data_IF_371479895478
#
_entry.id   IF_371479895478
#
_cell.length_a   1.000
_cell.length_b   1.000
_cell.length_c   1.000
_cell.angle_alpha   90.00
_cell.angle_beta   90.00
_cell.angle_gamma   90.00
#
_symmetry.space_group_name_H-M   'P 1'
#
loop_
_entity.id
_entity.type
_entity.pdbx_description
1 polymer ?
#
# COMPACT_ATOMS: atom_id res chain seq x y z
N UNK A 1 9.92 -11.09 -11.67
CA UNK A 1 9.88 -10.60 -10.71
C UNK A 1 10.72 -11.94 -9.30
N UNK A 2 10.22 -12.81 -9.29
CA UNK A 2 10.61 -14.17 -8.44
C UNK A 2 12.06 -14.55 -8.88
N UNK A 3 11.47 -15.17 -10.60
CA UNK A 3 12.97 -15.85 -10.42
C UNK A 3 13.90 -15.43 -11.62
N UNK A 4 13.83 -14.06 -11.28
CA UNK A 4 14.94 -13.04 -11.86
C UNK A 4 15.61 -12.49 -10.35
N UNK A 5 15.61 -12.60 -9.39
CA UNK A 5 15.37 -11.98 -7.94
C UNK A 5 15.61 -10.53 -7.78
N UNK A 6 14.70 -9.79 -8.44
CA UNK A 6 14.57 -8.86 -8.73
C UNK A 6 14.04 -8.07 -7.18
N UNK A 7 13.19 -8.99 -6.54
CA UNK A 7 12.51 -8.86 -5.49
C UNK A 7 13.74 -8.21 -4.21
N UNK A 8 15.07 -9.01 -4.67
CA UNK A 8 16.01 -9.10 -3.89
C UNK A 8 16.46 -7.72 -3.72
N UNK A 9 16.21 -6.98 -4.77
CA UNK A 9 16.72 -5.32 -4.59
C UNK A 9 15.93 -4.65 -4.01
N UNK A 10 14.64 -4.86 -3.45
CA UNK A 10 13.69 -3.66 -2.47
C UNK A 10 14.26 -3.35 -1.65
N UNK A 11 13.73 -2.64 -0.73
CA UNK A 11 14.01 -1.70 0.15
C UNK A 11 12.96 -2.62 1.73
N UNK A 12 13.21 -3.63 2.12
CA UNK A 12 12.26 -4.04 3.04
C UNK A 12 12.06 -3.30 3.90
N UNK A 13 10.55 -3.65 4.12
CA UNK A 13 9.28 -3.05 5.34
C UNK A 13 9.46 -1.30 5.27
N UNK A 14 9.58 -1.20 4.01
CA UNK A 14 8.84 0.43 3.30
C UNK A 14 7.50 0.18 2.45
N UNK A 15 7.24 1.55 2.36
CA UNK A 15 5.61 1.66 1.64
C UNK A 15 5.95 1.76 -0.15
N UNK A 16 7.36 2.43 -0.15
CA UNK A 16 8.46 1.64 -1.50
C UNK A 16 8.23 0.58 -1.99
N UNK A 17 8.68 -0.41 -1.12
CA UNK A 17 8.61 -1.62 -1.78
C UNK A 17 7.72 -2.04 -2.43
N UNK A 18 6.36 -1.63 -1.55
CA UNK A 18 5.22 -2.58 -1.48
C UNK A 18 4.60 -1.83 -2.74
N UNK A 19 5.07 -0.46 -3.07
CA UNK A 19 4.37 0.26 -4.25
C UNK A 19 5.10 -0.45 -5.76
N UNK A 20 6.38 -0.67 -5.73
CA UNK A 20 6.93 -1.72 -6.40
C UNK A 20 6.62 -2.88 -6.58
N UNK A 21 6.07 -3.70 -5.81
CA UNK A 21 5.07 -5.03 -5.61
C UNK A 21 4.30 -5.28 -6.55
N UNK A 22 3.59 -4.06 -6.25
CA UNK A 22 2.21 -3.71 -6.47
C UNK A 22 2.34 -3.36 -8.07
N UNK A 23 3.12 -2.72 -8.18
CA UNK A 23 3.64 -2.12 -9.59
C UNK A 23 3.91 -3.14 -10.49
N UNK A 24 4.25 -4.20 -10.09
CA UNK A 24 4.93 -5.79 -10.78
C UNK A 24 3.67 -6.10 -10.87
N UNK A 25 2.79 -6.51 -10.14
CA UNK A 25 1.36 -7.76 -9.80
C UNK A 25 0.89 -6.83 -10.99
N UNK A 26 0.16 -5.93 -10.55
CA UNK A 26 -0.99 -5.12 -11.57
C UNK A 26 -0.57 -4.29 -12.47
N UNK A 27 0.95 -4.35 -13.27
CA UNK A 27 1.41 -3.13 -14.24
C UNK A 27 0.67 -3.17 -15.49
N UNK A 28 -0.05 -4.79 -15.44
CA UNK A 28 -1.06 -5.48 -17.03
C UNK A 28 -2.53 -5.13 -16.84
N UNK A 29 -2.59 -4.63 -15.55
CA UNK A 29 -4.29 -5.06 -15.51
C UNK A 29 -4.64 -3.45 -14.98
N UNK A 30 -3.90 -2.71 -14.18
CA UNK A 30 -4.33 -1.39 -13.58
C UNK A 30 -3.85 -0.01 -14.01
N UNK A 31 -3.77 1.18 -14.78
CA UNK A 31 -2.92 1.99 -14.71
C UNK A 31 -2.74 3.28 -13.39
N UNK A 32 -3.09 2.55 -12.47
CA UNK A 32 -2.78 3.30 -11.32
C UNK A 32 -1.83 2.26 -10.60
N UNK A 33 -0.97 1.30 -10.94
CA UNK A 33 -0.18 0.31 -10.34
C UNK A 33 0.60 0.92 -9.54
N UNK A 34 0.93 0.53 -8.17
CA UNK A 34 1.85 1.10 -7.65
C UNK A 34 2.00 2.66 -7.24
N UNK A 35 1.01 3.65 -7.81
CA UNK A 35 0.77 5.08 -7.70
C UNK A 35 -0.50 5.48 -6.21
N UNK A 36 0.05 6.49 -5.44
CA UNK A 36 -0.85 6.91 -4.71
C UNK A 36 -2.23 7.38 -5.06
N UNK A 37 -3.09 7.54 -4.38
CA UNK A 37 -4.37 8.45 -4.90
C UNK A 37 -4.01 9.66 -4.74
N UNK A 38 -5.00 10.41 -5.58
CA UNK A 38 -5.14 11.91 -4.97
C UNK A 38 -6.07 11.93 -5.00
N UNK A 39 -7.27 11.67 -4.78
CA UNK A 39 -8.66 12.10 -4.18
C UNK A 39 -9.24 11.44 -3.06
N UNK A 40 -10.21 11.98 -2.61
CA UNK A 40 -11.00 11.12 -0.68
C UNK A 40 -11.77 9.72 -1.87
N UNK A 41 -11.60 8.63 -1.17
CA UNK A 41 -12.14 7.62 -1.41
C UNK A 41 -13.86 7.11 -0.85
N UNK A 42 -14.99 6.84 -1.46
CA UNK A 42 -15.96 6.77 -0.02
C UNK A 42 -16.78 5.62 -0.81
N UNK A 43 -17.00 4.59 -0.06
CA UNK A 43 -18.17 3.57 -0.55
C UNK A 43 -18.74 3.77 0.59
N UNK A 44 -19.81 2.98 -0.21
CA UNK A 44 -21.29 2.65 0.94
C UNK A 44 -21.14 3.65 2.16
N UNK A 45 -21.15 4.90 1.96
CA UNK A 45 -21.15 5.46 3.14
C UNK A 45 -20.36 5.94 3.90
N UNK A 46 -19.00 4.90 3.62
CA UNK A 46 -17.93 4.76 4.18
C UNK A 46 -16.62 6.04 3.73
N UNK A 47 -16.07 6.88 4.39
CA UNK A 47 -14.93 7.49 3.58
C UNK A 47 -13.72 6.88 4.17
N UNK A 48 -12.47 5.90 3.36
CA UNK A 48 -11.64 5.96 3.68
C UNK A 48 -10.76 7.05 4.60
N UNK A 49 -9.36 6.79 4.77
CA UNK A 49 -8.76 7.92 5.00
C UNK A 49 -8.71 9.16 4.33
N UNK A 50 -8.63 10.19 4.67
CA UNK A 50 -8.14 11.28 4.04
C UNK A 50 -7.18 11.39 2.93
N UNK A 51 -7.18 11.76 2.02
CA UNK A 51 -5.45 11.90 1.43
C UNK A 51 -4.31 12.42 1.76
N UNK A 52 -5.33 13.59 2.39
CA UNK A 52 -4.29 14.84 2.99
C UNK A 52 -3.56 13.90 3.94
N UNK A 53 -3.85 13.11 4.42
CA UNK A 53 -3.01 12.20 6.32
C UNK A 53 -2.97 11.25 5.27
N UNK A 54 -2.66 10.93 4.31
CA UNK A 54 -1.71 9.61 4.11
C UNK A 54 -0.58 9.24 3.77
N UNK A 55 0.07 10.65 3.40
CA UNK A 55 1.67 10.87 3.48
C UNK A 55 2.14 10.74 4.60
N UNK A 56 1.70 11.40 5.88
CA UNK A 56 1.95 11.17 6.96
C UNK A 56 1.82 10.12 8.00
N UNK A 57 0.93 9.40 7.19
CA UNK A 57 -0.02 8.42 8.16
C UNK A 57 1.44 7.30 7.38
N UNK A 58 1.40 7.36 6.22
CA UNK A 58 2.62 5.93 5.30
C UNK A 58 4.08 6.20 6.53
N UNK A 59 4.50 7.45 6.52
CA UNK A 59 5.97 8.04 7.21
C UNK A 59 5.89 7.52 8.29
N UNK A 60 4.52 7.14 9.36
CA UNK A 60 4.80 6.57 10.34
C UNK A 60 4.59 5.39 10.54
N UNK A 61 4.21 4.29 9.51
CA UNK A 61 3.92 3.20 9.45
C UNK A 61 5.54 2.56 8.96
N UNK A 62 6.15 3.21 7.98
CA UNK A 62 7.58 2.89 7.90
C UNK A 62 8.28 2.97 9.24
N UNK A 63 8.14 3.98 10.21
CA UNK A 63 9.19 4.15 11.06
C UNK A 63 8.73 2.84 12.22
N UNK A 64 7.54 2.11 12.05
CA UNK A 64 7.41 1.32 12.83
C UNK A 64 8.23 0.04 13.32
N UNK A 65 9.02 -0.24 14.41
CA UNK A 65 9.90 -1.37 14.30
C UNK A 65 9.74 -2.94 14.00
N UNK A 66 10.28 -3.46 13.52
CA UNK A 66 10.19 -4.93 13.52
C UNK A 66 11.34 -6.33 14.07
N UNK A 67 11.84 -5.67 14.97
CA UNK A 67 12.25 -6.57 15.77
C UNK A 67 11.81 -7.78 16.41
N UNK A 68 10.77 -7.77 16.81
CA UNK A 68 9.87 -8.48 17.41
C UNK A 68 8.93 -9.58 16.35
N UNK A 69 8.38 -10.45 16.28
CA UNK A 69 7.23 -11.08 15.83
C UNK A 69 5.81 -9.94 15.83
N UNK A 70 5.27 -9.89 17.49
CA UNK A 70 4.29 -9.00 17.48
C UNK A 70 4.03 -7.70 16.70
N UNK A 71 5.70 -6.74 16.46
CA UNK A 71 5.60 -5.50 15.54
C UNK A 71 5.56 -5.95 14.41
N UNK A 72 5.88 -6.93 13.76
CA UNK A 72 5.83 -7.48 12.28
C UNK A 72 4.62 -7.57 12.31
N UNK A 73 3.58 -8.04 12.87
CA UNK A 73 1.86 -8.25 12.55
C UNK A 73 1.68 -7.25 12.35
N UNK A 74 1.71 -6.27 13.50
CA UNK A 74 1.32 -5.07 13.99
C UNK A 74 1.37 -4.27 12.61
N UNK A 75 2.87 -3.69 12.24
CA UNK A 75 3.04 -3.07 11.44
C UNK A 75 2.51 -3.81 9.66
N UNK A 76 2.24 -5.18 9.71
CA UNK A 76 1.61 -5.99 8.27
C UNK A 76 0.05 -5.66 8.53
N UNK A 77 -0.39 -5.06 9.61
CA UNK A 77 -2.02 -5.02 9.63
C UNK A 77 -1.96 -3.25 9.41
N UNK A 78 -1.04 -2.39 9.72
CA UNK A 78 -1.59 -0.88 9.79
C UNK A 78 -0.84 -1.05 8.37
N UNK A 79 -0.01 -1.66 7.18
CA UNK A 79 0.30 -1.79 6.17
C UNK A 79 -1.13 -1.80 5.33
N UNK A 80 -1.80 -3.28 5.77
CA UNK A 80 -2.68 -3.20 4.76
C UNK A 80 -4.08 -2.78 4.66
N UNK A 81 -4.33 -2.31 5.83
CA UNK A 81 -5.13 -0.93 6.03
C UNK A 81 -5.64 -0.20 4.98
N UNK A 82 -3.73 0.31 5.18
CA UNK A 82 -3.06 1.58 4.15
C UNK A 82 -3.51 0.92 2.45
N UNK A 83 -2.75 0.20 2.39
CA UNK A 83 -2.84 -0.72 0.99
C UNK A 83 -4.43 -0.67 0.73
N UNK A 84 -5.15 -0.71 1.62
CA UNK A 84 -6.83 -0.55 1.28
C UNK A 84 -7.13 0.96 0.95
N UNK A 85 -6.59 2.04 2.02
CA UNK A 85 -6.99 2.88 1.96
C UNK A 85 -6.47 3.58 0.41
N UNK A 86 -5.15 3.40 -0.33
CA UNK A 86 -4.44 3.71 -1.10
C UNK A 86 -5.34 3.00 -2.57
N UNK A 87 -5.24 1.67 -2.73
CA UNK A 87 -5.81 1.07 -3.46
C UNK A 87 -6.68 0.47 -3.57
N UNK A 88 -7.51 0.61 -2.72
CA UNK A 88 -8.83 -0.46 -2.41
C UNK A 88 -9.71 0.40 -3.29
N UNK A 89 -10.09 -0.27 -4.25
CA UNK A 89 -11.63 0.05 -5.43
C UNK A 89 -11.43 1.58 -5.78
N UNK A 90 -10.08 2.18 -6.71
CA UNK A 90 -10.18 2.97 -7.37
C UNK A 90 -11.13 2.98 -8.85
N UNK A 91 -11.38 1.67 -8.78
CA UNK A 91 -12.44 0.90 -9.95
C UNK A 91 -13.76 0.91 -9.45
N UNK A 92 -14.56 2.34 -9.62
CA UNK A 92 -15.95 2.21 -9.70
C UNK A 92 -17.07 1.60 -10.65
N UNK A 93 -15.90 0.61 -11.41
CA UNK A 93 -17.00 -0.30 -12.40
C UNK A 93 -16.40 -1.64 -12.22
N UNK A 94 -15.90 -1.75 -10.67
CA UNK A 94 -15.81 -3.44 -10.41
C UNK A 94 -16.77 -3.19 -9.12
N UNK A 95 -18.33 -3.19 -8.97
CA UNK A 95 -18.85 -3.79 -8.54
C UNK A 95 -20.75 -3.70 -9.21
#
# INVERSE_FOLDING_TARGET
>A
MWDKRIIDTFEIGTFKDLCQIHHYIFQDVFEFNGKKRTVNIYKNNFMFALYLFLDNNLSQIDKIPENIFDEIIDKYAQMNICILWIWGLQNKNLI
#
